data_IF_078931164575
#
_entry.id   IF_078931164575
#
_cell.length_a   1.000
_cell.length_b   1.000
_cell.length_c   1.000
_cell.angle_alpha   90.00
_cell.angle_beta   90.00
_cell.angle_gamma   90.00
#
_symmetry.space_group_name_H-M   'P 1'
#
loop_
_entity.id
_entity.type
_entity.pdbx_description
1 polymer ?
#
# COMPACT_ATOMS: atom_id res chain seq x y z
N UNK A 1 21.83 25.78 7.36
CA UNK A 1 21.12 24.45 7.45
C UNK A 1 19.67 24.78 6.75
N UNK A 2 19.67 23.52 5.75
CA UNK A 2 18.44 23.69 4.86
C UNK A 2 17.41 23.31 5.57
N UNK A 3 16.61 23.92 5.37
CA UNK A 3 15.04 23.76 6.23
C UNK A 3 14.51 21.63 5.95
N UNK A 4 14.10 21.19 6.84
CA UNK A 4 13.92 20.04 6.70
C UNK A 4 13.23 19.32 5.75
N UNK A 5 13.06 18.15 4.91
CA UNK A 5 12.22 18.38 3.66
C UNK A 5 11.08 16.62 4.25
N UNK A 6 10.47 17.00 4.89
CA UNK A 6 10.09 15.80 5.42
C UNK A 6 8.84 15.42 5.74
N UNK A 7 7.80 14.04 4.80
CA UNK A 7 6.79 13.40 4.87
C UNK A 7 6.16 12.89 5.95
N UNK A 8 5.19 12.70 6.48
CA UNK A 8 4.22 11.54 7.04
C UNK A 8 5.08 11.27 9.06
N UNK A 9 5.97 12.13 8.82
CA UNK A 9 5.88 12.27 10.60
C UNK A 9 7.26 13.99 10.90
N UNK A 10 6.60 14.50 12.36
CA UNK A 10 7.33 15.80 12.32
C UNK A 10 8.85 15.28 12.08
N UNK A 11 9.85 16.49 12.10
CA UNK A 11 11.21 16.10 11.75
C UNK A 11 11.85 16.08 13.41
N UNK A 12 10.91 16.16 14.54
CA UNK A 12 11.78 16.18 15.86
C UNK A 12 11.97 14.35 16.09
N UNK A 13 10.27 13.96 15.89
CA UNK A 13 10.23 12.72 16.16
C UNK A 13 11.30 11.66 14.87
N UNK A 14 11.47 12.04 13.86
CA UNK A 14 12.52 11.73 12.81
C UNK A 14 13.68 11.17 13.38
N UNK A 15 14.06 12.55 13.77
CA UNK A 15 15.76 12.84 14.65
C UNK A 15 15.90 12.00 15.80
N UNK A 16 14.94 11.58 16.54
CA UNK A 16 15.27 11.06 17.42
C UNK A 16 15.23 9.91 17.27
N UNK A 17 14.29 9.34 16.25
CA UNK A 17 14.44 7.72 15.68
C UNK A 17 15.37 7.41 14.85
N UNK A 18 16.35 8.60 14.30
CA UNK A 18 17.65 8.26 13.68
C UNK A 18 18.59 8.13 14.93
N UNK A 19 18.87 9.16 15.70
CA UNK A 19 19.49 9.14 16.82
C UNK A 19 19.69 8.11 17.39
N UNK A 20 18.50 7.39 18.14
CA UNK A 20 18.49 6.08 18.83
C UNK A 20 18.56 4.84 18.14
N UNK A 21 18.37 5.07 16.63
CA UNK A 21 18.10 3.50 15.68
C UNK A 21 17.04 2.89 15.84
N UNK A 22 15.77 3.74 16.34
CA UNK A 22 14.27 3.34 17.06
C UNK A 22 13.44 2.79 15.58
N UNK A 23 13.22 1.38 15.19
CA UNK A 23 12.55 1.09 14.07
C UNK A 23 10.92 1.73 14.38
N UNK A 24 10.51 1.75 15.03
CA UNK A 24 8.82 1.80 15.14
C UNK A 24 8.89 3.07 15.67
N UNK A 25 8.91 4.42 15.68
CA UNK A 25 8.87 5.60 16.80
C UNK A 25 7.25 5.99 16.58
N UNK A 26 6.49 5.31 16.35
CA UNK A 26 5.22 5.50 17.11
C UNK A 26 4.34 6.57 15.95
N UNK A 27 5.12 6.47 14.51
CA UNK A 27 4.32 7.42 13.12
C UNK A 27 3.53 6.21 12.39
N UNK A 28 2.97 6.83 11.31
CA UNK A 28 2.48 6.08 10.08
C UNK A 28 3.75 6.06 8.93
N UNK A 29 4.87 6.09 9.20
CA UNK A 29 5.79 6.23 8.51
C UNK A 29 6.87 7.82 8.09
N UNK A 30 7.49 7.62 7.53
CA UNK A 30 8.45 8.76 6.83
C UNK A 30 9.21 8.40 6.08
N UNK A 31 9.32 9.93 5.58
CA UNK A 31 10.33 9.77 4.19
C UNK A 31 11.05 11.30 3.98
N UNK A 32 12.05 11.33 3.38
CA UNK A 32 12.81 12.78 3.09
C UNK A 32 14.27 13.25 3.41
N UNK A 33 14.61 14.45 3.32
CA UNK A 33 15.81 15.13 3.92
C UNK A 33 15.51 15.70 5.14
N UNK A 34 16.09 14.96 6.17
CA UNK A 34 16.97 15.94 7.31
C UNK A 34 18.02 16.26 7.74
N UNK A 35 17.97 17.20 7.84
CA UNK A 35 19.64 17.67 8.35
C UNK A 35 20.57 17.09 7.43
N UNK A 36 20.35 17.45 5.86
CA UNK A 36 21.55 16.81 5.23
C UNK A 36 21.41 14.99 4.74
N UNK A 37 20.60 14.35 5.53
CA UNK A 37 20.73 12.86 5.35
C UNK A 37 19.18 12.67 4.89
N UNK A 38 18.93 11.98 3.57
CA UNK A 38 17.83 11.32 3.18
C UNK A 38 17.15 10.01 4.06
N UNK A 39 16.40 9.91 4.43
CA UNK A 39 15.92 9.22 5.56
C UNK A 39 14.49 8.40 4.87
N UNK A 40 14.12 6.92 4.81
CA UNK A 40 12.97 6.44 4.90
C UNK A 40 12.73 5.34 5.51
N UNK A 41 11.81 5.69 6.23
CA UNK A 41 11.45 4.23 7.27
C UNK A 41 11.54 3.18 7.08
N UNK A 42 11.18 1.81 8.05
CA UNK A 42 11.58 0.72 7.74
C UNK A 42 10.79 -0.15 6.90
N UNK A 43 9.28 0.18 6.81
CA UNK A 43 8.70 -0.21 5.86
C UNK A 43 8.32 0.74 4.56
N UNK A 44 9.14 1.67 4.90
CA UNK A 44 8.85 2.57 3.24
C UNK A 44 7.73 2.97 2.95
N UNK A 45 7.11 3.44 3.60
CA UNK A 45 6.16 4.05 3.72
C UNK A 45 5.48 5.00 2.80
N UNK A 46 6.54 5.86 3.31
CA UNK A 46 6.55 7.21 2.44
C UNK A 46 7.59 6.89 1.11
N UNK A 47 7.14 6.81 0.02
CA UNK A 47 7.72 7.10 -1.36
C UNK A 47 8.96 8.32 -1.10
N UNK A 48 10.38 7.52 -1.57
CA UNK A 48 11.58 8.58 -1.78
C UNK A 48 12.35 8.08 -3.30
N UNK A 49 12.52 9.18 -4.05
CA UNK A 49 13.02 8.44 -5.49
C UNK A 49 14.18 9.05 -4.99
N UNK A 50 15.26 8.96 -5.49
CA UNK A 50 16.48 9.77 -5.92
C UNK A 50 16.96 9.59 -7.53
N UNK A 51 17.41 10.35 -8.14
CA UNK A 51 18.15 10.76 -9.41
C UNK A 51 19.22 9.80 -9.34
N UNK A 52 19.31 8.76 -10.40
CA UNK A 52 20.67 8.11 -10.37
C UNK A 52 21.13 8.09 -12.49
N UNK A 53 22.15 8.34 -12.35
CA UNK A 53 22.86 8.90 -13.62
C UNK A 53 23.60 7.30 -14.14
N UNK A 54 22.88 7.36 -14.96
CA UNK A 54 23.51 5.90 -15.61
C UNK A 54 24.75 5.96 -16.47
N UNK A 55 24.80 7.03 -16.64
CA UNK A 55 26.60 7.28 -17.10
C UNK A 55 27.43 7.76 -16.38
N UNK A 56 27.15 8.08 -15.12
CA UNK A 56 28.29 8.22 -14.20
C UNK A 56 28.76 7.03 -13.82
N UNK A 57 30.24 6.38 -13.56
CA UNK A 57 31.03 5.59 -12.95
C UNK A 57 30.83 5.81 -11.76
N UNK A 58 30.22 4.32 -10.86
CA UNK A 58 29.99 3.82 -9.84
C UNK A 58 31.30 4.08 -8.64
N UNK A 59 32.27 4.46 -9.42
CA UNK A 59 33.23 4.74 -8.38
C UNK A 59 33.55 6.20 -8.43
N UNK A 60 32.57 7.02 -9.34
CA UNK A 60 33.04 8.07 -9.15
C UNK A 60 31.96 8.73 -7.44
N UNK A 61 32.85 9.71 -6.45
CA UNK A 61 32.40 9.87 -5.17
C UNK A 61 31.64 10.55 -4.77
N UNK A 62 30.56 11.10 -6.33
CA UNK A 62 29.15 11.77 -5.96
C UNK A 62 28.11 11.50 -6.78
N UNK A 63 26.64 11.14 -6.72
CA UNK A 63 25.82 10.81 -7.26
C UNK A 63 24.93 11.96 -7.28
N UNK A 64 24.80 12.67 -8.53
CA UNK A 64 23.70 13.99 -8.49
C UNK A 64 22.92 13.98 -7.21
N UNK A 65 22.53 15.40 -6.58
CA UNK A 65 22.04 15.54 -4.97
C UNK A 65 20.17 15.78 -5.28
N UNK A 66 19.62 15.11 -6.62
CA UNK A 66 18.17 15.38 -7.00
C UNK A 66 17.23 14.43 -6.24
N UNK A 67 16.39 14.50 -5.41
CA UNK A 67 15.31 13.58 -4.72
C UNK A 67 14.22 14.17 -4.81
N UNK A 68 13.21 13.51 -4.79
CA UNK A 68 11.19 13.74 -5.40
C UNK A 68 10.74 12.77 -4.33
N UNK A 69 9.80 12.83 -3.74
CA UNK A 69 8.74 11.76 -3.67
C UNK A 69 7.85 11.22 -5.03
N UNK A 70 7.71 11.82 -6.19
CA UNK A 70 7.26 11.06 -7.12
C UNK A 70 8.53 11.07 -8.05
N UNK A 71 8.30 9.90 -9.02
CA UNK A 71 9.39 9.79 -9.78
C UNK A 71 9.12 10.20 -11.21
N UNK A 72 8.15 10.88 -11.26
CA UNK A 72 8.31 11.62 -12.23
C UNK A 72 8.69 12.95 -12.42
N UNK A 73 9.20 13.76 -11.34
CA UNK A 73 10.06 14.65 -10.80
C UNK A 73 11.49 14.60 -11.22
N UNK A 74 11.91 12.98 -11.76
CA UNK A 74 13.61 12.80 -12.07
C UNK A 74 13.18 12.13 -13.47
N UNK A 75 14.35 12.15 -13.80
CA UNK A 75 14.97 11.91 -15.51
C UNK A 75 15.06 10.30 -15.41
N UNK A 76 15.57 9.59 -14.42
CA UNK A 76 16.27 8.47 -13.68
C UNK A 76 15.51 8.02 -12.60
N UNK A 77 14.93 7.45 -12.30
CA UNK A 77 14.62 7.85 -10.69
C UNK A 77 15.07 6.20 -10.24
N UNK A 78 14.93 6.02 -9.09
CA UNK A 78 15.32 5.21 -8.30
C UNK A 78 15.21 5.32 -6.99
N UNK A 79 14.67 4.40 -6.71
CA UNK A 79 13.70 4.15 -5.31
C UNK A 79 14.69 4.28 -4.07
N UNK A 80 14.61 5.05 -3.14
CA UNK A 80 15.48 4.58 -2.06
C UNK A 80 15.21 4.21 -1.23
N UNK A 81 16.12 3.06 -0.61
CA UNK A 81 15.76 2.16 0.29
C UNK A 81 15.20 2.34 1.34
N UNK A 82 13.94 1.62 2.19
CA UNK A 82 12.97 1.49 2.95
C UNK A 82 14.36 0.70 4.01
N UNK A 83 14.10 1.71 5.19
CA UNK A 83 14.96 0.97 6.76
C UNK A 83 16.68 1.88 6.60
N UNK A 84 16.35 2.87 5.63
CA UNK A 84 18.17 3.58 5.43
C UNK A 84 18.38 4.81 5.32
N UNK A 85 19.43 5.32 5.43
CA UNK A 85 19.60 6.61 5.97
C UNK A 85 20.79 6.98 5.17
N UNK A 86 21.46 8.18 4.56
CA UNK A 86 22.58 8.36 3.97
C UNK A 86 22.67 10.06 3.26
N UNK A 87 23.51 10.41 3.61
CA UNK A 87 23.89 11.66 3.29
C UNK A 87 23.31 11.83 1.81
N UNK A 88 22.60 13.15 1.12
CA UNK A 88 22.46 13.65 0.10
C UNK A 88 23.24 13.83 -0.82
N UNK A 89 23.55 12.85 -2.16
CA UNK A 89 24.30 12.96 -2.92
C UNK A 89 25.28 11.82 -2.90
N UNK A 90 25.28 10.84 -1.79
CA UNK A 90 26.41 9.96 -1.87
C UNK A 90 25.27 8.50 -2.52
N UNK A 91 25.87 7.37 -2.39
CA UNK A 91 25.52 6.33 -3.34
C UNK A 91 24.57 5.66 -2.22
N UNK A 92 23.40 4.68 -2.72
CA UNK A 92 22.41 4.04 -2.72
C UNK A 92 22.85 3.53 -1.50
N UNK A 93 22.64 3.30 0.23
CA UNK A 93 22.93 2.71 0.86
C UNK A 93 21.88 1.08 0.59
N UNK A 94 22.96 0.23 1.31
CA UNK A 94 21.91 -1.04 1.49
C UNK A 94 20.28 -1.10 2.22
N UNK A 95 19.24 -1.82 1.75
CA UNK A 95 18.16 -1.76 2.43
C UNK A 95 18.04 -2.23 4.23
N UNK A 96 17.75 -1.08 4.73
CA UNK A 96 17.88 -1.72 6.16
C UNK A 96 19.12 -1.37 6.91
N UNK A 97 19.57 -0.49 6.22
CA UNK A 97 20.92 -0.60 6.59
C UNK A 97 21.19 0.41 8.26
N UNK A 98 19.84 0.77 8.49
CA UNK A 98 20.03 2.12 9.74
C UNK A 98 18.50 1.50 10.43
N UNK A 99 17.75 1.14 10.08
CA UNK A 99 16.70 0.50 10.87
C UNK A 99 16.17 -0.94 10.15
N UNK A 100 16.26 -1.75 11.10
CA UNK A 100 15.80 -3.32 10.38
C UNK A 100 14.29 -3.86 11.06
N UNK A 101 13.68 -4.22 10.31
CA UNK A 101 12.55 -4.67 10.74
C UNK A 101 12.42 -5.37 12.16
N UNK A 102 12.15 -5.15 13.21
CA UNK A 102 12.69 -5.55 14.88
C UNK A 102 12.11 -7.13 15.01
N UNK A 103 13.16 -7.61 15.64
CA UNK A 103 12.91 -9.30 15.96
C UNK A 103 11.93 -9.20 17.52
N UNK A 104 10.80 -9.50 17.41
CA UNK A 104 10.51 -9.12 18.79
C UNK A 104 9.73 -10.50 19.25
N UNK A 105 10.18 -11.21 20.80
CA UNK A 105 9.39 -12.22 20.91
C UNK A 105 8.02 -12.05 21.16
N UNK A 106 7.23 -13.30 20.87
CA UNK A 106 5.92 -13.60 20.51
C UNK A 106 5.13 -13.81 21.97
N UNK A 107 4.36 -12.48 22.13
CA UNK A 107 3.84 -13.24 23.35
C UNK A 107 3.49 -14.57 23.78
N UNK A 108 3.04 -14.89 24.81
CA UNK A 108 2.48 -16.09 25.21
C UNK A 108 1.09 -16.62 25.47
N UNK A 109 0.54 -15.51 25.86
CA UNK A 109 -0.70 -15.14 26.45
C UNK A 109 -1.79 -14.93 25.52
N UNK A 110 -2.19 -15.44 24.53
CA UNK A 110 -3.15 -15.12 23.67
C UNK A 110 -4.32 -14.21 23.88
N UNK A 111 -4.57 -14.06 25.00
CA UNK A 111 -5.69 -12.91 25.66
C UNK A 111 -4.70 -11.52 25.65
N UNK A 112 -3.82 -11.64 26.45
CA UNK A 112 -2.88 -10.41 26.41
C UNK A 112 -2.39 -9.94 24.76
N UNK A 113 -2.31 -10.91 23.57
CA UNK A 113 -1.99 -10.68 22.57
C UNK A 113 -2.80 -9.94 21.76
N UNK A 114 -4.21 -10.59 21.61
CA UNK A 114 -5.37 -9.87 21.07
C UNK A 114 -5.63 -8.32 22.11
N UNK A 115 -5.44 -8.30 23.38
CA UNK A 115 -5.69 -7.24 23.79
C UNK A 115 -4.72 -6.28 23.03
N UNK A 116 -3.40 -6.60 22.98
CA UNK A 116 -2.21 -5.77 22.26
C UNK A 116 -2.77 -5.12 21.27
N UNK A 117 -3.09 -5.91 20.26
CA UNK A 117 -3.69 -6.00 19.05
C UNK A 117 -4.74 -4.97 19.15
N UNK A 118 -5.72 -4.75 19.93
CA UNK A 118 -7.13 -4.05 19.58
C UNK A 118 -6.35 -2.72 20.23
N UNK A 119 -5.76 -3.09 21.12
CA UNK A 119 -5.10 -1.33 21.24
C UNK A 119 -4.66 -0.68 20.20
N UNK A 120 -3.13 -1.08 19.65
CA UNK A 120 -2.62 -0.81 18.63
C UNK A 120 -3.46 -0.43 17.51
N UNK A 121 -4.31 -0.90 16.86
CA UNK A 121 -5.30 -0.81 15.91
C UNK A 121 -6.51 0.29 16.16
N UNK A 122 -6.51 0.76 17.57
CA UNK A 122 -6.93 2.13 18.06
C UNK A 122 -6.66 3.11 18.15
N UNK A 123 -4.84 2.93 19.02
CA UNK A 123 -4.02 4.06 18.55
C UNK A 123 -3.93 4.61 17.48
N UNK A 124 -3.73 3.84 15.86
CA UNK A 124 -3.28 3.64 15.09
C UNK A 124 -5.06 4.87 13.79
N UNK A 125 -6.25 4.29 14.84
CA UNK A 125 -7.33 5.13 14.41
C UNK A 125 -7.48 6.18 15.04
N UNK A 126 -6.89 6.68 16.16
CA UNK A 126 -6.57 7.87 17.32
C UNK A 126 -5.93 8.97 16.24
N UNK A 127 -4.81 8.41 16.22
CA UNK A 127 -3.74 9.29 15.40
C UNK A 127 -4.10 9.82 14.21
N UNK A 128 -4.67 8.77 12.86
CA UNK A 128 -5.51 9.45 11.90
C UNK A 128 -6.81 10.30 11.90
N UNK A 129 -7.27 10.09 13.08
CA UNK A 129 -8.69 11.52 13.49
C UNK A 129 -7.80 12.30 14.11
N UNK A 130 -6.80 12.74 14.76
CA UNK A 130 -5.84 13.89 15.02
C UNK A 130 -6.03 14.72 13.74
N UNK A 131 -5.90 14.58 12.61
CA UNK A 131 -5.82 15.03 11.17
C UNK A 131 -7.28 16.05 11.10
N UNK A 132 -7.55 16.93 10.93
CA UNK A 132 -8.85 18.26 10.49
C UNK A 132 -9.05 17.59 9.03
N UNK A 133 -9.15 16.32 8.99
CA UNK A 133 -9.13 15.93 6.82
C UNK A 133 -10.53 15.49 7.16
N UNK A 134 -11.14 15.09 6.02
CA UNK A 134 -12.26 14.93 5.36
C UNK A 134 -11.82 13.38 4.59
N UNK A 135 -12.17 12.20 5.31
CA UNK A 135 -11.40 10.67 5.28
C UNK A 135 -12.82 10.28 4.49
N UNK A 136 -12.76 9.65 3.37
CA UNK A 136 -13.16 8.18 2.94
C UNK A 136 -12.59 6.86 2.88
N UNK A 137 -13.38 5.83 2.26
CA UNK A 137 -12.46 4.35 2.58
C UNK A 137 -12.94 3.81 0.97
N UNK A 138 -11.77 3.48 0.69
CA UNK A 138 -11.52 2.27 -0.38
C UNK A 138 -12.47 0.77 0.04
N UNK A 139 -13.55 0.59 0.34
CA UNK A 139 -14.22 -0.45 1.01
C UNK A 139 -14.24 -1.90 -0.04
N UNK A 140 -13.47 -2.46 0.04
CA UNK A 140 -13.66 -4.08 -0.95
C UNK A 140 -14.66 -4.52 -0.59
N UNK A 141 -15.45 -4.66 0.57
CA UNK A 141 -16.43 -5.43 1.82
C UNK A 141 -15.83 -6.63 2.21
N UNK A 142 -14.04 -6.74 2.61
CA UNK A 142 -13.67 -7.49 3.01
C UNK A 142 -13.16 -7.37 4.59
N UNK A 143 -12.91 -8.04 5.14
CA UNK A 143 -12.69 -7.43 6.84
C UNK A 143 -11.53 -6.47 7.13
N UNK A 144 -10.38 -6.50 6.18
CA UNK A 144 -9.75 -5.37 6.11
C UNK A 144 -10.38 -3.89 6.27
N UNK A 145 -10.91 -3.52 5.46
CA UNK A 145 -11.44 -2.46 4.58
C UNK A 145 -12.87 -2.08 5.91
N UNK A 146 -12.95 -3.03 6.16
CA UNK A 146 -14.36 -3.05 7.02
C UNK A 146 -14.07 -2.63 8.39
N UNK A 147 -12.75 -3.19 9.35
CA UNK A 147 -12.28 -2.70 10.16
C UNK A 147 -12.07 -1.47 10.22
N UNK A 148 -11.27 -0.81 9.35
CA UNK A 148 -10.87 0.40 8.87
C UNK A 148 -11.91 1.45 8.79
N UNK A 149 -13.08 1.06 7.84
CA UNK A 149 -14.04 1.87 8.00
C UNK A 149 -14.77 1.78 9.18
N UNK A 150 -15.02 0.78 9.77
CA UNK A 150 -15.43 0.79 11.36
C UNK A 150 -15.03 1.97 12.64
N UNK A 151 -13.64 1.92 12.47
CA UNK A 151 -12.60 2.46 13.28
C UNK A 151 -12.73 4.08 12.96
N UNK A 152 -12.48 4.50 11.52
CA UNK A 152 -12.24 5.93 10.67
C UNK A 152 -13.65 6.43 10.94
N UNK A 153 -15.04 5.80 11.60
CA UNK A 153 -16.17 5.99 10.95
C UNK A 153 -16.82 6.89 9.49
N UNK A 154 -16.09 6.67 8.47
CA UNK A 154 -16.04 6.96 7.24
C UNK A 154 -16.69 6.51 6.32
N UNK A 155 -17.05 7.18 5.04
CA UNK A 155 -17.94 6.91 4.03
C UNK A 155 -17.51 6.13 3.36
N UNK A 156 -18.25 5.27 2.97
CA UNK A 156 -17.35 4.10 2.02
C UNK A 156 -17.55 4.16 0.24
N UNK A 157 -16.56 3.44 -0.35
CA UNK A 157 -16.69 4.02 -1.55
C UNK A 157 -16.05 2.72 -2.30
N UNK A 158 -16.98 2.11 -3.26
CA UNK A 158 -16.22 0.82 -3.78
C UNK A 158 -16.14 1.37 -5.60
N UNK A 159 -15.41 0.30 -5.99
CA UNK A 159 -15.55 0.58 -7.86
C UNK A 159 -15.34 -0.56 -8.32
N UNK A 160 -15.88 -0.71 -9.50
CA UNK A 160 -15.95 -2.52 -10.54
C UNK A 160 -17.06 -2.08 -11.56
N UNK A 161 -16.44 -3.13 -12.35
CA UNK A 161 -17.25 -2.87 -13.42
C UNK A 161 -18.94 -3.55 -12.89
N UNK A 162 -19.77 -3.43 -13.89
CA UNK A 162 -21.58 -3.85 -13.36
C UNK A 162 -21.03 -5.73 -13.12
N UNK A 163 -21.94 -5.80 -11.98
CA UNK A 163 -21.93 -7.65 -11.62
C UNK A 163 -20.58 -7.65 -10.95
N UNK A 164 -19.62 -7.20 -10.50
CA UNK A 164 -18.67 -7.60 -10.17
C UNK A 164 -18.21 -8.07 -9.28
N UNK A 165 -17.73 -8.95 -8.66
CA UNK A 165 -17.75 -9.71 -7.41
C UNK A 165 -17.40 -8.65 -6.41
N UNK A 166 -16.43 -8.05 -6.29
CA UNK A 166 -16.06 -6.63 -5.32
C UNK A 166 -17.62 -6.06 -5.04
N UNK A 167 -18.33 -5.18 -6.41
CA UNK A 167 -19.36 -4.38 -5.82
C UNK A 167 -20.46 -4.92 -4.66
N UNK A 168 -20.86 -6.61 -5.47
CA UNK A 168 -21.75 -7.14 -4.57
C UNK A 168 -20.88 -7.75 -3.29
N UNK A 169 -20.22 -7.77 -3.04
CA UNK A 169 -19.12 -8.22 -1.45
C UNK A 169 -19.36 -6.81 -1.14
N UNK A 170 -19.26 -5.39 -1.38
CA UNK A 170 -18.88 -4.16 -0.66
C UNK A 170 -20.44 -4.08 -0.20
N UNK A 171 -21.79 -3.95 -1.28
CA UNK A 171 -23.04 -3.65 -1.04
C UNK A 171 -23.30 -4.95 0.19
N UNK A 172 -22.92 -6.38 0.33
CA UNK A 172 -23.35 -7.00 1.73
C UNK A 172 -22.60 -6.77 2.41
N UNK A 173 -21.64 -6.26 2.64
CA UNK A 173 -21.06 -5.89 3.42
C UNK A 173 -21.46 -4.72 4.39
N UNK A 174 -21.52 -3.67 3.34
CA UNK A 174 -22.40 -2.11 3.91
C UNK A 174 -23.67 -2.21 4.59
N UNK A 175 -24.44 -3.43 3.83
CA UNK A 175 -25.69 -3.53 4.45
C UNK A 175 -25.25 -3.96 5.87
N UNK A 176 -25.06 -5.08 5.39
CA UNK A 176 -24.92 -5.97 7.17
C UNK A 176 -24.14 -5.02 8.51
N UNK A 177 -23.24 -4.07 7.80
CA UNK A 177 -22.51 -2.74 8.87
C UNK A 177 -23.70 -1.72 9.09
N UNK A 178 -24.98 -1.78 8.24
CA UNK A 178 -26.34 -0.19 8.50
C UNK A 178 -25.44 0.48 8.07
N UNK A 179 -23.96 0.79 6.98
CA UNK A 179 -23.83 1.84 6.43
C UNK A 179 -23.99 2.32 4.87
N UNK A 180 -23.89 3.31 4.66
CA UNK A 180 -24.28 3.32 2.85
C UNK A 180 -22.96 3.44 2.43
N UNK A 181 -23.57 2.75 0.79
CA UNK A 181 -21.81 2.67 0.58
C UNK A 181 -22.13 3.52 -0.98
N UNK A 182 -21.64 4.18 -1.47
CA UNK A 182 -21.31 4.73 -2.85
C UNK A 182 -20.57 3.57 -4.11
N UNK A 183 -21.35 3.59 -4.94
CA UNK A 183 -20.53 2.57 -6.00
C UNK A 183 -20.19 3.30 -7.26
N UNK A 184 -19.15 3.06 -7.62
CA UNK A 184 -18.38 3.65 -8.67
C UNK A 184 -18.23 2.92 -10.16
N UNK A 185 -19.28 2.71 -10.85
CA UNK A 185 -19.67 1.74 -11.96
C UNK A 185 -18.49 2.41 -13.12
N UNK A 186 -17.71 1.59 -13.12
CA UNK A 186 -16.99 1.67 -14.52
C UNK A 186 -17.25 1.30 -15.82
N UNK A 187 -16.79 1.95 -16.69
CA UNK A 187 -16.85 1.42 -18.61
C UNK A 187 -15.60 1.02 -18.40
N UNK A 188 -15.63 0.54 -20.05
CA UNK A 188 -13.94 0.06 -20.16
C UNK A 188 -13.47 1.41 -21.10
N UNK A 189 -14.00 2.45 -21.42
CA UNK A 189 -13.26 3.93 -21.84
C UNK A 189 -12.47 4.43 -20.49
N UNK A 190 -13.43 4.03 -19.48
CA UNK A 190 -12.21 4.74 -17.97
C UNK A 190 -10.78 4.01 -18.05
N UNK A 191 -11.00 2.94 -18.09
CA UNK A 191 -9.64 2.15 -18.64
C UNK A 191 -9.01 2.53 -19.39
N UNK A 192 -9.02 3.17 -20.49
CA UNK A 192 -8.50 3.74 -21.15
C UNK A 192 -8.07 4.76 -21.11
N UNK A 193 -8.60 5.52 -20.81
CA UNK A 193 -8.20 7.07 -19.94
C UNK A 193 -7.09 7.32 -18.72
N UNK A 194 -7.60 5.68 -17.84
CA UNK A 194 -7.22 6.09 -16.82
C UNK A 194 -5.86 5.44 -16.64
N UNK A 195 -5.30 4.31 -17.65
CA UNK A 195 -3.86 3.69 -17.83
C UNK A 195 -2.64 4.50 -18.12
N UNK A 196 -2.54 5.40 -18.69
CA UNK A 196 -1.42 6.78 -18.91
C UNK A 196 -1.38 7.34 -18.05
N UNK A 197 -2.24 7.74 -17.33
CA UNK A 197 -2.36 8.23 -15.85
C UNK A 197 -1.77 7.56 -14.98
N UNK A 198 -1.91 6.62 -14.61
CA UNK A 198 -1.98 5.86 -13.79
C UNK A 198 -0.38 4.84 -13.76
N UNK A 199 -0.08 4.56 -15.08
CA UNK A 199 1.54 4.07 -15.73
C UNK A 199 2.27 5.35 -15.52
N UNK A 200 2.09 6.23 -15.51
CA UNK A 200 3.14 7.69 -15.10
C UNK A 200 3.30 7.89 -13.81
N UNK A 201 2.19 7.93 -12.83
CA UNK A 201 2.01 8.36 -11.58
C UNK A 201 2.93 7.35 -10.70
N UNK A 202 2.76 6.38 -11.14
CA UNK A 202 3.65 5.14 -10.42
C UNK A 202 5.03 5.06 -10.74
N UNK A 203 5.14 5.37 -11.93
CA UNK A 203 6.26 4.89 -13.35
C UNK A 203 6.70 3.59 -12.94
N UNK A 204 5.50 3.04 -13.70
CA UNK A 204 5.70 1.46 -13.66
C UNK A 204 4.68 0.99 -14.73
N UNK A 205 5.24 0.16 -15.86
CA UNK A 205 4.08 -0.13 -17.19
C UNK A 205 3.70 -1.67 -16.57
N UNK A 206 4.35 -2.24 -16.11
CA UNK A 206 4.11 -4.21 -15.63
C UNK A 206 2.54 -4.49 -15.29
N UNK A 207 2.08 -4.80 -16.61
CA UNK A 207 0.28 -4.89 -15.93
C UNK A 207 -0.22 -5.38 -14.86
N UNK A 208 0.65 -5.89 -14.26
CA UNK A 208 -0.22 -6.31 -12.86
C UNK A 208 0.05 -4.99 -11.53
N UNK A 209 0.91 -4.28 -11.72
CA UNK A 209 0.69 -2.65 -10.90
C UNK A 209 0.07 -2.23 -11.12
N UNK A 210 -0.08 -1.70 -12.92
CA UNK A 210 -1.55 -1.22 -13.80
C UNK A 210 -2.40 -1.37 -13.04
N UNK A 211 -3.06 -2.79 -13.39
CA UNK A 211 -4.09 -3.25 -13.07
C UNK A 211 -4.47 -3.03 -11.67
N UNK A 212 -3.58 -3.56 -10.46
CA UNK A 212 -4.06 -3.28 -9.21
C UNK A 212 -4.02 -1.62 -8.84
N UNK A 213 -3.47 -0.87 -9.38
CA UNK A 213 -3.80 0.73 -9.65
C UNK A 213 -4.83 1.33 -9.65
N UNK A 214 -5.61 0.67 -11.36
CA UNK A 214 -6.55 0.86 -11.86
C UNK A 214 -7.78 1.59 -10.58
N UNK A 215 -8.42 0.19 -10.17
CA UNK A 215 -9.54 0.30 -9.24
C UNK A 215 -9.37 1.53 -8.33
N UNK A 216 -8.13 1.44 -7.19
CA UNK A 216 -8.11 2.92 -6.19
C UNK A 216 -7.77 3.96 -6.77
N UNK A 217 -7.01 4.23 -8.25
CA UNK A 217 -7.09 5.69 -8.83
C UNK A 217 -8.54 6.32 -9.27
N UNK A 218 -9.32 4.92 -9.83
CA UNK A 218 -10.57 5.44 -9.88
C UNK A 218 -11.58 5.70 -9.32
N UNK A 219 -11.42 4.98 -7.66
CA UNK A 219 -12.26 5.47 -7.06
C UNK A 219 -11.54 6.39 -6.33
N UNK A 220 -10.42 6.72 -6.04
CA UNK A 220 -9.42 8.14 -5.62
C UNK A 220 -10.17 9.53 -6.34
N UNK A 221 -10.60 9.14 -7.83
CA UNK A 221 -10.97 10.00 -8.19
C UNK A 221 -12.49 10.47 -7.94
N UNK A 222 -12.84 9.72 -7.78
CA UNK A 222 -14.69 9.86 -7.35
C UNK A 222 -14.68 10.71 -5.96
N UNK A 223 -14.06 10.06 -5.15
CA UNK A 223 -13.75 10.27 -3.75
C UNK A 223 -13.34 12.24 -3.85
N UNK A 224 -12.02 12.66 -4.56
CA UNK A 224 -11.61 13.83 -4.71
C UNK A 224 -12.66 14.55 -5.10
N UNK A 225 -13.39 14.28 -6.46
CA UNK A 225 -14.40 15.00 -6.79
C UNK A 225 -15.66 15.37 -5.82
N UNK A 226 -15.65 14.43 -5.28
CA UNK A 226 -17.18 14.21 -3.84
C UNK A 226 -16.13 15.48 -3.04
N UNK A 227 -15.17 15.52 -2.91
CA UNK A 227 -14.22 17.03 -1.99
C UNK A 227 -13.81 16.07 -0.40
N UNK A 228 -13.39 15.09 -0.71
CA UNK A 228 -12.40 14.92 0.10
C UNK A 228 -11.47 14.78 0.11
N UNK A 229 -10.47 15.12 1.36
CA UNK A 229 -9.14 15.74 1.34
C UNK A 229 -8.09 13.72 1.52
N UNK A 230 -8.84 13.04 1.77
CA UNK A 230 -8.02 11.93 1.82
C UNK A 230 -9.05 10.43 1.59
N UNK A 231 -7.75 9.39 1.25
CA UNK A 231 -8.49 8.19 0.89
C UNK A 231 -7.80 7.14 2.12
N UNK A 232 -8.63 6.40 2.76
CA UNK A 232 -8.03 5.41 3.78
C UNK A 232 -8.14 4.17 2.69
N UNK A 233 -7.20 3.26 3.09
CA UNK A 233 -7.09 2.05 2.64
C UNK A 233 -6.86 0.69 3.84
N UNK A 234 -7.24 -0.27 3.75
CA UNK A 234 -6.76 -1.31 4.43
C UNK A 234 -5.97 -2.47 3.90
N UNK A 235 -4.55 -1.88 4.06
CA UNK A 235 -3.26 -1.84 3.46
C UNK A 235 -2.44 -2.07 4.50
N UNK A 236 -1.39 -3.54 4.53
CA UNK A 236 -0.56 -4.35 5.40
C UNK A 236 -1.91 -5.29 5.77
N UNK A 237 -2.75 -5.21 5.89
CA UNK A 237 -3.03 -6.48 6.99
C UNK A 237 -2.76 -7.87 6.35
N UNK A 238 -2.73 -8.27 4.99
CA UNK A 238 -2.68 -8.92 3.98
C UNK A 238 -1.36 -9.84 4.65
N UNK A 239 0.16 -8.84 4.60
CA UNK A 239 1.47 -8.75 5.03
C UNK A 239 1.44 -8.94 6.53
N UNK A 240 0.67 -8.15 7.92
CA UNK A 240 1.34 -8.31 8.81
C UNK A 240 0.50 -9.55 9.78
N UNK A 241 -0.20 -10.14 9.29
CA UNK A 241 -1.48 -11.09 9.89
C UNK A 241 -1.72 -12.30 8.90
N UNK A 242 -0.93 -12.10 7.98
CA UNK A 242 -1.07 -13.75 6.91
C UNK A 242 -1.89 -14.34 6.51
N UNK A 243 -2.38 -12.93 5.45
CA UNK A 243 -3.90 -13.05 4.71
C UNK A 243 -3.50 -13.61 3.53
N UNK A 244 -2.74 -13.89 2.81
CA UNK A 244 -2.32 -14.48 1.56
C UNK A 244 -1.81 -15.91 1.55
N UNK A 245 -2.58 -16.69 0.98
CA UNK A 245 -2.86 -18.21 0.53
C UNK A 245 -1.49 -18.48 0.74
N UNK A 246 -0.40 -18.36 0.25
CA UNK A 246 1.47 -18.65 -0.06
C UNK A 246 1.35 -18.54 1.34
N UNK A 247 1.57 -18.11 2.10
CA UNK A 247 1.97 -17.81 3.48
C UNK A 247 0.70 -18.77 4.68
N UNK A 248 -0.42 -19.34 4.33
CA UNK A 248 -0.94 -20.55 4.91
C UNK A 248 -0.41 -22.13 4.42
N UNK A 249 0.05 -21.94 2.80
CA UNK A 249 0.35 -23.23 2.58
C UNK A 249 1.86 -23.32 2.50
N UNK A 250 2.38 -22.44 2.83
CA UNK A 250 4.23 -22.47 2.67
C UNK A 250 4.54 -23.02 1.14
N UNK A 251 3.71 -22.69 0.66
CA UNK A 251 3.67 -23.26 -1.26
C UNK A 251 5.24 -22.37 -1.80
N UNK A 252 5.81 -22.32 -3.04
CA UNK A 252 7.04 -22.69 -3.64
C UNK A 252 6.96 -20.57 -4.21
N UNK A 253 5.36 -20.09 -3.62
CA UNK A 253 6.12 -18.57 -3.70
C UNK A 253 6.45 -17.77 -2.80
N UNK A 254 6.65 -18.75 -1.51
CA UNK A 254 7.27 -17.93 -0.56
C UNK A 254 8.46 -18.58 -0.14
N UNK A 255 9.71 -18.51 0.29
CA UNK A 255 11.19 -18.77 0.46
C UNK A 255 11.19 -19.32 1.80
N UNK A 256 10.01 -18.81 3.03
CA UNK A 256 10.47 -19.50 4.10
C UNK A 256 9.73 -20.70 4.47
N UNK A 257 9.88 -21.58 5.26
CA UNK A 257 9.78 -22.61 6.34
C UNK A 257 8.69 -22.67 6.83
N UNK A 258 8.40 -21.34 7.40
CA UNK A 258 7.42 -20.90 8.60
C UNK A 258 6.14 -20.05 8.36
N UNK A 259 5.28 -20.40 9.06
CA UNK A 259 4.03 -19.14 8.67
C UNK A 259 4.69 -18.01 8.94
N UNK A 260 5.41 -17.74 10.27
CA UNK A 260 6.06 -16.41 10.71
C UNK A 260 6.93 -16.16 9.98
N UNK A 261 8.24 -16.42 9.00
CA UNK A 261 8.89 -16.51 8.21
C UNK A 261 8.38 -15.83 6.73
N UNK A 262 7.42 -16.60 6.65
CA UNK A 262 6.35 -16.31 5.42
C UNK A 262 5.91 -14.81 5.35
N UNK A 263 5.33 -14.47 6.77
CA UNK A 263 4.27 -13.28 7.23
C UNK A 263 5.68 -12.09 7.27
N UNK A 264 6.63 -12.27 7.96
CA UNK A 264 8.05 -11.44 7.39
C UNK A 264 8.54 -11.36 6.11
N UNK A 265 8.28 -12.41 5.12
CA UNK A 265 8.86 -11.91 3.91
C UNK A 265 7.66 -11.33 3.08
N UNK A 266 6.55 -11.63 3.94
CA UNK A 266 5.06 -10.39 3.34
C UNK A 266 5.58 -8.81 3.53
N UNK A 267 5.60 -8.98 5.01
CA UNK A 267 6.22 -7.64 5.66
C UNK A 267 7.28 -7.20 4.73
N UNK A 268 7.99 -7.56 4.74
CA UNK A 268 9.61 -6.71 3.88
C UNK A 268 9.22 -6.68 2.10
N UNK A 269 7.88 -6.99 1.74
CA UNK A 269 7.96 -6.82 0.20
C UNK A 269 7.13 -5.44 0.03
N UNK A 270 6.54 -5.14 1.47
CA UNK A 270 5.58 -3.59 1.38
C UNK A 270 6.64 -2.51 0.66
N UNK A 271 8.05 -2.15 1.06
CA UNK A 271 9.03 -1.57 0.31
C UNK A 271 8.52 -1.07 -1.28
N UNK A 272 8.55 -1.82 -1.46
CA UNK A 272 8.18 -2.49 -3.39
C UNK A 272 6.77 -2.38 -3.75
N UNK A 273 5.72 -2.56 -2.90
CA UNK A 273 4.34 -2.81 -3.13
C UNK A 273 3.63 -1.15 -2.63
N UNK A 274 3.68 -0.26 -1.85
CA UNK A 274 3.73 0.73 -1.23
C UNK A 274 3.66 1.90 -2.40
N UNK A 275 4.76 2.14 -3.14
CA UNK A 275 4.74 3.16 -3.71
C UNK A 275 3.86 3.02 -5.01
N UNK A 276 3.45 1.87 -5.46
CA UNK A 276 2.19 2.03 -6.71
C UNK A 276 1.22 2.80 -5.80
N UNK A 277 1.07 2.07 -4.47
CA UNK A 277 -0.49 2.52 -3.54
C UNK A 277 -0.69 3.78 -3.37
N UNK A 278 0.37 4.00 -2.98
CA UNK A 278 0.53 5.86 -2.21
C UNK A 278 0.86 6.45 -3.61
N UNK A 279 1.66 6.51 -4.60
CA UNK A 279 1.48 7.53 -5.63
C UNK A 279 0.09 7.31 -6.33
N UNK A 280 -0.43 6.22 -6.42
CA UNK A 280 -2.06 5.95 -6.99
C UNK A 280 -3.07 6.95 -6.53
N UNK A 281 -2.54 6.77 -5.29
CA UNK A 281 -3.59 8.07 -4.01
C UNK A 281 -3.45 9.23 -4.40
N UNK A 282 -2.17 9.70 -4.53
CA UNK A 282 -1.85 10.59 -4.29
C UNK A 282 -2.21 11.70 -5.63
N UNK A 283 -2.34 10.70 -7.13
CA UNK A 283 -2.09 10.91 -8.42
C UNK A 283 -3.69 11.59 -8.51
N UNK A 284 -4.34 11.17 -7.56
CA UNK A 284 -6.17 11.79 -7.64
C UNK A 284 -6.30 13.02 -6.98
N UNK A 285 -5.03 13.52 -5.87
CA UNK A 285 -5.22 14.79 -5.29
C UNK A 285 -5.52 14.65 -3.76
N UNK A 286 -5.59 13.19 -3.28
CA UNK A 286 -6.03 12.49 -1.93
C UNK A 286 -4.57 12.19 -1.31
N UNK A 287 -4.78 12.41 -0.12
CA UNK A 287 -3.65 11.63 1.15
C UNK A 287 -4.11 10.74 1.06
N UNK A 288 -2.63 9.64 1.28
CA UNK A 288 -3.29 8.22 1.17
C UNK A 288 -3.04 8.25 2.76
N UNK A 289 -3.65 6.78 3.50
CA UNK A 289 -4.15 6.61 4.65
C UNK A 289 -4.01 5.21 4.96
N UNK A 290 -3.69 4.86 5.36
CA UNK A 290 -3.33 3.33 5.74
C UNK A 290 -2.69 3.08 7.12
N UNK A 291 -4.59 3.03 7.85
CA UNK A 291 -3.91 2.81 9.60
C UNK A 291 -3.45 1.32 10.21
N UNK A 292 -3.41 0.60 9.36
CA UNK A 292 -3.18 -0.59 10.02
C UNK A 292 -1.61 -0.81 9.36
N UNK A 293 -0.95 0.22 8.98
CA UNK A 293 0.96 0.28 8.83
C UNK A 293 1.32 1.29 9.89
N UNK A 294 0.65 1.83 10.73
CA UNK A 294 0.99 2.52 11.92
C UNK A 294 1.79 1.75 12.99
N UNK A 295 3.05 2.31 13.18
CA UNK A 295 4.36 1.32 14.01
C UNK A 295 3.07 0.46 15.17
N UNK A 296 2.44 0.86 15.99
CA UNK A 296 2.09 0.22 16.90
C UNK A 296 1.30 -1.30 16.66
N UNK A 297 0.46 -1.09 15.19
CA UNK A 297 -0.36 -1.97 14.64
C UNK A 297 0.94 -3.25 14.33
N UNK A 298 2.15 -2.53 13.17
CA UNK A 298 3.39 -3.51 12.79
C UNK A 298 3.99 -4.23 14.36
N UNK A 299 4.22 -3.50 15.81
CA UNK A 299 4.99 -4.07 16.83
C UNK A 299 3.88 -5.24 17.21
N UNK A 300 2.76 -4.93 17.27
CA UNK A 300 1.74 -5.89 17.87
C UNK A 300 1.63 -7.12 17.18
N UNK A 301 1.38 -6.73 15.66
CA UNK A 301 1.45 -7.80 14.84
C UNK A 301 2.85 -8.87 15.07
N UNK A 302 3.80 -8.04 14.84
CA UNK A 302 5.14 -8.93 15.15
C UNK A 302 5.16 -9.85 16.32
N UNK A 303 4.54 -9.13 17.43
CA UNK A 303 4.04 -9.68 18.99
C UNK A 303 3.42 -11.32 18.82
N UNK A 304 2.34 -11.33 17.75
CA UNK A 304 1.13 -12.05 17.43
C UNK A 304 1.85 -13.22 17.84
N UNK A 305 0.98 -14.60 18.28
CA UNK A 305 1.58 -15.88 18.28
C UNK A 305 1.34 -16.63 16.75
N UNK A 306 2.56 -17.60 16.78
CA UNK A 306 2.06 -17.88 15.13
C UNK A 306 0.64 -18.57 15.00
N UNK A 307 -0.27 -19.16 16.03
CA UNK A 307 -1.23 -19.95 15.14
C UNK A 307 -2.32 -18.56 15.59
N UNK A 308 -1.85 -17.69 15.75
CA UNK A 308 -2.85 -16.20 15.99
C UNK A 308 -2.15 -15.33 14.19
N UNK A 309 -1.75 -16.07 13.47
CA UNK A 309 -1.07 -15.73 12.31
C UNK A 309 -2.45 -16.21 11.40
N UNK A 310 -2.00 -17.36 10.83
CA UNK A 310 -2.31 -18.01 10.69
C UNK A 310 -2.62 -19.93 10.12
N UNK A 311 -3.40 -20.81 10.16
CA UNK A 311 -3.57 -21.84 10.21
C UNK A 311 -3.69 -22.45 8.85
N UNK A 312 -4.18 -24.11 8.54
CA UNK A 312 -4.40 -24.60 7.26
C UNK A 312 -5.79 -24.26 6.28
N UNK A 313 -6.58 -23.98 7.45
CA UNK A 313 -8.05 -23.42 7.04
C UNK A 313 -8.52 -21.98 7.50
N UNK A 314 -7.23 -21.13 8.33
CA UNK A 314 -7.99 -19.64 8.40
C UNK A 314 -6.69 -19.00 8.68
N UNK A 315 -7.10 -17.49 7.70
CA UNK A 315 -5.74 -16.41 7.53
C UNK A 315 -6.27 -15.63 8.62
N UNK A 316 -5.24 -14.37 8.93
CA UNK A 316 -5.64 -13.27 9.98
C UNK A 316 -6.50 -13.58 11.23
N UNK A 317 -6.01 -14.77 11.81
CA UNK A 317 -6.83 -15.59 12.85
C UNK A 317 -6.80 -14.04 13.75
N UNK A 318 -5.99 -13.97 14.48
CA UNK A 318 -5.79 -13.05 15.62
C UNK A 318 -6.29 -11.44 15.04
N UNK A 319 -6.17 -11.42 14.14
CA UNK A 319 -7.04 -9.60 13.52
C UNK A 319 -8.48 -10.00 13.28
N UNK A 320 -9.17 -10.99 12.53
CA UNK A 320 -10.48 -11.43 12.69
C UNK A 320 -11.11 -11.57 13.83
N UNK A 321 -10.45 -11.95 14.93
CA UNK A 321 -10.83 -11.98 15.90
C UNK A 321 -10.88 -10.51 16.93
N UNK A 322 -9.64 -9.78 16.71
CA UNK A 322 -10.02 -8.54 16.85
C UNK A 322 -11.20 -7.39 16.23
N UNK A 323 -11.26 -7.91 14.65
CA UNK A 323 -12.71 -7.74 14.12
C UNK A 323 -13.86 -7.71 14.33
N UNK A 324 -14.24 -9.07 14.46
CA UNK A 324 -15.03 -9.73 15.37
C UNK A 324 -15.71 -8.90 16.56
N UNK A 325 -14.90 -7.89 17.29
CA UNK A 325 -15.04 -6.99 18.24
C UNK A 325 -16.12 -5.57 17.77
N UNK A 326 -15.61 -5.42 16.74
CA UNK A 326 -16.45 -4.07 15.71
C UNK A 326 -17.12 -4.66 14.78
N UNK A 327 -17.56 -5.61 13.84
CA UNK A 327 -18.21 -6.03 13.01
C UNK A 327 -19.08 -7.11 12.98
N UNK A 328 -20.34 -7.01 11.79
CA UNK A 328 -20.77 -8.41 12.58
C UNK A 328 -20.02 -9.49 11.91
N UNK A 329 -20.29 -10.59 12.74
CA UNK A 329 -19.70 -11.86 11.79
C UNK A 329 -20.00 -12.12 10.51
N UNK A 330 -20.68 -11.79 10.14
CA UNK A 330 -20.11 -12.56 8.07
C UNK A 330 -19.29 -11.32 7.62
N UNK A 331 -19.08 -10.19 7.93
CA UNK A 331 -18.04 -9.40 7.54
C UNK A 331 -16.95 -9.53 8.64
N UNK A 332 -16.82 -9.51 9.46
CA UNK A 332 -15.35 -10.29 10.11
C UNK A 332 -14.91 -11.77 9.38
N UNK A 333 -15.86 -12.41 9.11
CA UNK A 333 -15.19 -13.83 8.64
C UNK A 333 -15.56 -13.87 7.23
N UNK A 334 -15.60 -12.76 6.45
CA UNK A 334 -15.56 -12.65 4.87
C UNK A 334 -14.02 -13.02 4.33
N UNK A 335 -14.13 -14.24 3.22
CA UNK A 335 -12.88 -14.00 2.60
C UNK A 335 -12.61 -12.92 1.36
N UNK A 336 -11.59 -12.67 1.00
CA UNK A 336 -11.82 -11.42 0.14
C UNK A 336 -10.81 -11.84 -1.30
N UNK A 337 -11.08 -11.72 -2.47
CA UNK A 337 -10.09 -11.42 -3.98
C UNK A 337 -9.61 -10.04 -3.91
N UNK A 338 -8.66 -10.44 -4.52
CA UNK A 338 -7.69 -9.89 -4.89
C UNK A 338 -8.26 -8.52 -6.10
N UNK A 339 -8.14 -7.01 -5.90
CA UNK A 339 -8.95 -6.72 -6.14
C UNK A 339 -9.08 -5.64 -7.60
N UNK A 340 -7.95 -6.50 -8.31
CA UNK A 340 -8.23 -6.72 -10.10
C UNK A 340 -8.49 -7.38 -10.65
N UNK A 341 -8.90 -8.36 -10.03
CA UNK A 341 -9.98 -9.92 -10.29
C UNK A 341 -11.02 -9.76 -10.01
N UNK A 342 -11.35 -9.02 -8.66
CA UNK A 342 -12.92 -9.07 -8.14
C UNK A 342 -13.42 -7.68 -8.85
N UNK A 343 -13.09 -6.70 -9.12
CA UNK A 343 -13.25 -5.39 -9.83
C UNK A 343 -14.05 -5.82 -11.04
N UNK A 344 -13.09 -6.85 -11.89
CA UNK A 344 -12.83 -7.20 -13.58
C UNK A 344 -12.36 -6.72 -14.02
N UNK A 345 -11.37 -5.74 -13.64
CA UNK A 345 -10.66 -4.40 -14.36
C UNK A 345 -9.41 -5.35 -14.65
N UNK A 346 -9.02 -6.30 -14.61
CA UNK A 346 -7.73 -7.17 -15.05
C UNK A 346 -8.21 -8.01 -16.17
N UNK A 347 -9.73 -8.44 -16.08
CA UNK A 347 -10.48 -8.98 -17.43
C UNK A 347 -10.53 -8.16 -18.36
N UNK A 348 -11.03 -6.98 -17.91
CA UNK A 348 -11.63 -5.79 -19.39
C UNK A 348 -9.90 -5.24 -19.89
N UNK A 349 -9.36 -4.95 -19.01
CA UNK A 349 -7.86 -4.82 -19.53
C UNK A 349 -6.93 -5.59 -20.74
N UNK A 350 -7.27 -6.97 -19.97
CA UNK A 350 -6.93 -8.60 -21.08
C UNK A 350 -7.77 -8.25 -22.63
N UNK A 351 -8.88 -7.50 -22.30
CA UNK A 351 -9.72 -7.84 -23.31
C UNK A 351 -9.97 -6.57 -24.39
N UNK A 352 -9.46 -5.20 -23.96
CA UNK A 352 -8.78 -3.88 -24.33
C UNK A 352 -7.42 -4.24 -25.10
N UNK A 353 -6.46 -4.73 -24.44
CA UNK A 353 -5.39 -5.36 -25.43
C UNK A 353 -5.24 -6.49 -26.31
N UNK A 354 -6.04 -6.82 -26.69
CA UNK A 354 -6.55 -7.91 -27.50
C UNK A 354 -7.24 -7.24 -28.44
N UNK A 355 -8.53 -6.32 -28.36
CA UNK A 355 -8.63 -5.54 -29.62
C UNK A 355 -7.83 -4.60 -30.23
N UNK A 356 -6.80 -4.19 -29.49
CA UNK A 356 -5.95 -2.94 -30.28
C UNK A 356 -4.59 -3.82 -30.66
N UNK A 357 -4.80 -5.50 -30.48
CA UNK A 357 -4.06 -6.40 -31.54
C UNK A 357 -2.64 -7.13 -30.50
N UNK A 358 -2.83 -6.35 -29.17
CA UNK A 358 -1.81 -7.58 -28.52
C UNK A 358 -2.77 -8.72 -28.10
N UNK A 359 -2.29 -9.91 -28.84
CA UNK A 359 -2.72 -11.47 -28.65
C UNK A 359 -2.14 -12.08 -27.42
N UNK A 360 -3.13 -13.09 -26.83
CA UNK A 360 -2.53 -13.89 -25.40
C UNK A 360 -1.34 -14.78 -26.33
N UNK A 361 -0.96 -14.77 -27.42
CA UNK A 361 0.35 -15.42 -28.24
C UNK A 361 1.55 -14.86 -27.89
N UNK A 362 1.48 -13.47 -27.69
CA UNK A 362 2.80 -12.08 -27.75
C UNK A 362 2.64 -13.00 -26.21
N UNK A 363 4.20 -13.04 -25.72
CA UNK A 363 4.84 -12.54 -24.44
C UNK A 363 4.47 -11.37 -23.62
N UNK A 364 3.65 -11.89 -22.61
CA UNK A 364 3.56 -10.52 -21.99
C UNK A 364 2.62 -9.47 -22.29
N UNK A 365 1.88 -9.47 -23.41
CA UNK A 365 0.48 -8.74 -24.00
C UNK A 365 0.11 -7.63 -23.31
N UNK A 366 -0.50 -7.48 -22.29
CA UNK A 366 -1.10 -6.73 -21.35
C UNK A 366 0.45 -5.82 -21.11
N UNK A 367 1.02 -5.71 -20.88
CA UNK A 367 2.21 -4.89 -20.64
C UNK A 367 2.65 -4.34 -21.43
N UNK A 368 2.44 -4.64 -22.82
CA UNK A 368 2.92 -4.42 -23.93
C UNK A 368 1.89 -3.69 -24.29
N UNK A 369 0.91 -3.85 -24.24
CA UNK A 369 -0.31 -3.02 -24.58
C UNK A 369 -0.29 -1.66 -23.01
N UNK A 370 -0.12 -1.60 -22.25
CA UNK A 370 0.18 -0.49 -21.14
C UNK A 370 1.30 0.52 -22.15
N UNK A 371 2.49 -0.07 -22.10
CA UNK A 371 3.74 0.63 -22.54
C UNK A 371 3.31 1.35 -24.15
N UNK A 372 2.68 0.54 -24.98
CA UNK A 372 2.52 1.66 -26.37
C UNK A 372 1.40 3.22 -26.05
N UNK A 373 0.77 2.35 -24.95
CA UNK A 373 -0.72 3.78 -24.55
C UNK A 373 0.11 4.59 -24.39
N UNK A 374 1.78 4.91 -23.50
CA UNK A 374 2.39 5.87 -22.69
C UNK A 374 3.09 6.32 -24.19
N UNK A 375 3.74 5.96 -25.76
CA UNK A 375 4.27 5.90 -26.97
C UNK A 375 3.60 6.87 -27.58
N UNK A 376 2.00 6.62 -27.43
CA UNK A 376 1.04 7.21 -28.00
C UNK A 376 0.53 8.65 -28.12
N UNK A 377 0.86 8.77 -26.81
CA UNK A 377 0.52 9.88 -25.99
C UNK A 377 1.81 11.51 -26.08
N UNK A 378 2.55 10.93 -26.80
CA UNK A 378 3.43 11.70 -27.07
C UNK A 378 3.94 12.46 -28.06
N UNK A 379 2.75 11.86 -29.25
CA UNK A 379 2.83 12.19 -30.60
C UNK A 379 2.24 13.03 -31.15
N UNK A 380 0.77 13.66 -29.91
CA UNK A 380 0.09 14.57 -29.86
C UNK A 380 0.26 15.66 -29.59
N UNK A 381 1.14 15.63 -29.19
CA UNK A 381 1.52 17.17 -28.09
C UNK A 381 2.00 18.31 -29.17
N UNK A 382 2.55 17.94 -30.41
CA UNK A 382 3.34 18.70 -31.66
C UNK A 382 2.44 20.32 -32.30
#
# INVERSE_FOLDING_TARGET
MTEPTIRGADPATVRDALADAESLPGTTGFAGELDGQLVRDVLGRVPLYVETDPDLDPDAESQTAAWAFEPSALEDPTLFPAGAAAPVGESLPEPESHWTLPDLTPETDHAAAIDALERAVRTASEAVNQDDRDIAVAFSGGVDSALVAELLDAPLYVVGFPDSHDVEAARTAADAMGRNLTVVDLEPADLERAVPEVARAIGRTNAMDVQIALPLYLVGERVAADGFDALAVGQGADELFGGYEKVVHLDHRVDAETVRGAVREGIRSLPDQLPRDVLTIEATGLEPVAPLLHDAVVEAALRLPDDLLADEDERKRGFRRVAARYLPAEVANRDKKAVQYGSLVARELDRLARQAGYKRRMDDHVTKYVASLLEDGETTAE
#
